data_IF_087752663667
#
_entry.id   IF_087752663667
#
_cell.length_a   1.000
_cell.length_b   1.000
_cell.length_c   1.000
_cell.angle_alpha   90.00
_cell.angle_beta   90.00
_cell.angle_gamma   90.00
#
_symmetry.space_group_name_H-M   'P 1'
#
loop_
_entity.id
_entity.type
_entity.pdbx_description
1 polymer ?
#
# COMPACT_ATOMS: atom_id res chain seq x y z
N UNK A 1 8.05 11.15 -1.93
CA UNK A 1 9.05 10.56 -2.99
C UNK A 1 8.71 9.30 -2.93
N UNK A 2 8.58 8.65 -1.81
CA UNK A 2 7.63 7.12 -2.35
C UNK A 2 6.48 7.18 -3.27
N UNK A 3 5.55 8.41 -3.16
CA UNK A 3 4.22 8.14 -4.01
C UNK A 3 5.12 8.46 -4.96
N UNK A 4 6.12 9.52 -5.42
CA UNK A 4 6.38 9.66 -6.89
C UNK A 4 7.20 8.49 -7.70
N UNK A 5 7.47 7.61 -6.92
CA UNK A 5 8.30 6.52 -7.49
C UNK A 5 7.03 5.32 -7.74
N UNK A 6 6.01 5.31 -6.63
CA UNK A 6 4.83 4.17 -7.47
C UNK A 6 4.36 4.93 -8.23
N UNK A 7 3.62 6.31 -8.91
CA UNK A 7 3.34 6.95 -9.91
C UNK A 7 4.07 6.84 -11.29
N UNK A 8 5.75 6.58 -11.27
CA UNK A 8 6.12 6.10 -12.31
C UNK A 8 6.07 4.51 -12.84
N UNK A 9 6.25 4.12 -11.75
CA UNK A 9 6.20 2.81 -11.81
C UNK A 9 4.54 2.31 -12.23
N UNK A 10 3.66 2.70 -11.94
CA UNK A 10 2.23 2.96 -12.29
C UNK A 10 2.03 2.96 -13.61
N UNK A 11 2.34 4.18 -14.32
CA UNK A 11 2.21 5.02 -15.46
C UNK A 11 3.04 3.90 -16.61
N UNK A 12 4.59 3.45 -16.25
CA UNK A 12 4.98 2.24 -16.81
C UNK A 12 4.42 1.06 -17.12
N UNK A 13 4.08 0.41 -16.26
CA UNK A 13 3.10 -0.68 -16.00
C UNK A 13 2.10 -0.74 -16.78
N UNK A 14 1.60 0.15 -16.77
CA UNK A 14 0.26 1.00 -17.52
C UNK A 14 0.24 0.64 -18.76
N UNK A 15 1.61 1.18 -19.62
CA UNK A 15 1.73 0.76 -20.48
C UNK A 15 2.61 -0.37 -21.31
N UNK A 16 2.62 -0.73 -20.91
CA UNK A 16 3.04 -2.56 -20.75
C UNK A 16 2.16 -3.46 -21.10
N UNK A 17 1.43 -2.97 -19.68
CA UNK A 17 0.06 -4.26 -19.77
C UNK A 17 0.61 -5.26 -19.44
N UNK A 18 1.88 -5.79 -18.80
CA UNK A 18 1.53 -7.06 -18.63
C UNK A 18 2.32 -7.48 -17.19
N UNK A 19 2.18 -6.31 -17.01
CA UNK A 19 3.03 -6.07 -15.70
C UNK A 19 2.41 -5.59 -14.16
N UNK A 20 2.58 -6.86 -13.39
CA UNK A 20 1.00 -7.01 -12.06
C UNK A 20 2.21 -5.57 -11.22
N UNK A 21 1.50 -5.06 -10.58
CA UNK A 21 2.18 -4.00 -9.26
C UNK A 21 0.98 -4.18 -8.29
N UNK A 22 2.03 -4.76 -7.37
CA UNK A 22 1.67 -4.53 -5.87
C UNK A 22 1.84 -3.94 -4.81
N UNK A 23 1.90 -2.66 -3.88
CA UNK A 23 1.83 -1.84 -3.05
C UNK A 23 1.57 -2.12 -1.98
N UNK A 24 2.57 -2.50 -0.81
CA UNK A 24 2.10 -2.66 0.87
C UNK A 24 2.96 -2.11 1.34
N UNK A 25 2.71 -2.40 2.83
CA UNK A 25 3.62 -2.04 3.74
C UNK A 25 3.46 -3.33 4.65
N UNK A 26 4.61 -3.93 5.45
CA UNK A 26 5.07 -4.85 6.47
C UNK A 26 4.30 -4.51 7.61
N UNK A 27 3.51 -3.08 8.19
CA UNK A 27 3.63 -2.70 9.07
C UNK A 27 2.81 -1.07 8.96
N UNK A 28 1.99 -0.79 9.89
CA UNK A 28 1.87 0.47 10.20
C UNK A 28 2.83 1.41 10.87
N UNK A 29 2.48 2.76 11.00
CA UNK A 29 3.82 3.61 11.55
C UNK A 29 2.95 4.07 13.13
N UNK A 30 3.58 3.77 14.22
CA UNK A 30 3.32 4.52 15.71
C UNK A 30 1.91 4.89 15.77
N UNK A 31 0.64 4.18 15.03
CA UNK A 31 -1.02 4.92 14.75
C UNK A 31 -1.00 6.18 14.84
N UNK A 32 0.13 6.35 13.14
CA UNK A 32 -0.59 7.93 12.71
C UNK A 32 -1.74 8.46 12.90
N UNK A 33 -2.20 9.10 13.12
CA UNK A 33 -3.35 9.81 13.32
C UNK A 33 -3.49 11.22 12.64
N UNK A 34 -4.45 11.34 11.83
CA UNK A 34 -4.60 12.87 11.37
C UNK A 34 -5.73 13.61 12.25
N UNK A 35 -5.55 14.58 13.21
CA UNK A 35 -6.82 15.10 14.31
C UNK A 35 -6.77 16.39 13.79
N UNK A 36 -6.28 17.13 13.47
CA UNK A 36 -6.46 18.50 12.77
C UNK A 36 -5.61 19.13 11.37
N UNK A 37 -6.22 20.10 10.90
CA UNK A 37 -5.32 21.08 9.53
C UNK A 37 -5.82 21.81 8.91
N UNK A 38 -5.53 22.82 8.46
CA UNK A 38 -5.88 23.97 7.82
C UNK A 38 -5.12 23.65 5.98
N UNK A 39 -5.81 23.50 4.90
CA UNK A 39 -6.04 23.50 3.97
C UNK A 39 -5.21 24.69 3.76
N UNK A 40 -5.77 26.26 3.51
CA UNK A 40 -4.88 27.59 3.30
C UNK A 40 -3.75 27.56 4.01
N UNK A 41 -3.13 27.45 4.82
CA UNK A 41 -1.93 27.14 5.01
C UNK A 41 -0.96 25.73 4.88
N UNK A 42 -1.75 25.10 4.09
CA UNK A 42 -0.58 24.08 4.18
C UNK A 42 -0.47 22.95 5.65
N UNK A 43 -0.85 23.32 6.64
CA UNK A 43 -0.90 22.47 7.70
C UNK A 43 -1.49 21.25 7.89
N UNK A 44 -0.87 20.34 8.61
CA UNK A 44 -1.54 18.87 9.24
C UNK A 44 -0.64 18.85 10.58
N UNK A 45 -2.21 18.24 10.99
CA UNK A 45 -1.79 18.48 12.64
C UNK A 45 -1.45 16.43 13.38
N UNK A 46 -1.04 16.40 13.26
CA UNK A 46 -1.06 14.62 13.23
C UNK A 46 -0.32 14.08 14.73
N UNK A 47 -0.65 13.03 15.18
CA UNK A 47 -0.60 12.47 15.93
C UNK A 47 -0.16 11.09 16.18
N UNK A 48 0.78 10.27 16.98
CA UNK A 48 1.21 8.46 17.40
C UNK A 48 1.09 8.35 18.76
N UNK A 49 0.42 6.93 18.50
CA UNK A 49 -0.11 6.58 19.31
C UNK A 49 0.70 5.64 20.44
N UNK A 50 1.94 5.39 19.49
CA UNK A 50 3.36 4.59 20.41
C UNK A 50 4.51 4.92 19.34
N UNK A 51 5.63 4.70 19.73
CA UNK A 51 6.90 5.14 19.09
C UNK A 51 7.31 3.94 18.80
N UNK A 52 6.70 2.99 18.40
CA UNK A 52 7.30 1.82 17.75
C UNK A 52 5.74 1.58 16.68
N UNK A 53 5.78 -0.17 16.51
CA UNK A 53 4.76 0.27 15.49
C UNK A 53 2.96 -0.40 16.36
N UNK A 54 2.45 -0.84 15.60
CA UNK A 54 0.74 -1.16 16.08
C UNK A 54 0.37 -2.46 14.76
N UNK A 55 -0.63 -2.97 15.98
CA UNK A 55 -1.05 -4.05 14.85
C UNK A 55 -2.48 -3.58 13.89
N UNK A 56 -2.24 -2.11 13.72
CA UNK A 56 -3.61 -1.90 13.02
C UNK A 56 -3.28 -2.59 10.86
N UNK A 57 -4.39 -2.30 10.62
CA UNK A 57 -4.11 -3.21 9.14
C UNK A 57 -3.64 -2.38 8.43
N UNK A 58 -3.11 -2.73 7.33
CA UNK A 58 -1.91 -2.04 6.41
C UNK A 58 -2.74 -2.20 5.06
N UNK A 59 -2.99 -1.35 3.85
CA UNK A 59 -3.56 -1.24 2.98
C UNK A 59 -2.79 -2.20 1.53
N UNK A 60 -3.46 -2.84 1.12
CA UNK A 60 -2.67 -3.67 -0.51
C UNK A 60 -3.03 -2.62 -1.44
N UNK A 61 -2.40 -2.15 -2.04
CA UNK A 61 -3.43 -1.45 -3.95
C UNK A 61 -2.42 -2.57 -4.62
N UNK A 62 -3.22 -2.93 -5.71
CA UNK A 62 -2.54 -3.83 -6.77
C UNK A 62 -3.42 -3.41 -8.11
N UNK A 63 -1.99 -3.37 -8.73
CA UNK A 63 -2.70 -2.51 -10.41
C UNK A 63 -1.76 -3.74 -11.49
N UNK A 64 -3.19 -3.94 -12.59
CA UNK A 64 -2.44 -4.97 -13.74
C UNK A 64 -3.41 -6.08 -13.68
N UNK A 65 -2.66 -6.76 -14.93
CA UNK A 65 -3.01 -8.29 -14.56
C UNK A 65 -2.94 -9.28 -13.56
N UNK A 66 -4.01 -9.61 -12.28
CA UNK A 66 -3.78 -10.66 -11.49
C UNK A 66 -4.07 -9.71 -10.42
N UNK A 67 -4.62 -8.35 -10.46
CA UNK A 67 -4.93 -7.38 -9.32
C UNK A 67 -6.23 -7.89 -8.70
N UNK A 68 -7.01 -8.33 -9.29
CA UNK A 68 -8.25 -8.67 -8.07
C UNK A 68 -7.80 -9.71 -7.36
N UNK A 69 -7.19 -10.66 -7.61
CA UNK A 69 -6.40 -11.64 -6.06
C UNK A 69 -5.82 -10.94 -5.13
N UNK A 70 -5.80 -9.41 -4.78
CA UNK A 70 -5.37 -9.03 -4.23
C UNK A 70 -6.69 -8.40 -3.32
N UNK A 71 -7.31 -8.32 -3.39
CA UNK A 71 -8.70 -7.49 -3.21
C UNK A 71 -9.47 -8.48 -1.38
N UNK A 72 -10.15 -7.75 -0.79
CA UNK A 72 -10.45 -8.40 0.78
C UNK A 72 -9.32 -7.70 1.80
N UNK A 73 -9.82 -8.74 3.00
CA UNK A 73 -9.38 -8.71 3.94
C UNK A 73 -8.40 -10.23 4.30
N UNK A 74 -7.03 -10.08 4.56
CA UNK A 74 -6.39 -11.45 4.52
C UNK A 74 -5.41 -11.04 5.15
N UNK A 75 -4.78 -12.08 6.08
CA UNK A 75 -3.27 -12.29 6.77
C UNK A 75 -2.02 -11.65 5.89
N UNK A 76 -1.46 -11.26 6.10
CA UNK A 76 0.25 -10.91 5.45
C UNK A 76 0.81 -12.25 4.62
N UNK A 77 0.94 -13.19 5.10
CA UNK A 77 1.37 -14.37 4.76
C UNK A 77 0.36 -15.06 2.92
N UNK A 78 -0.67 -14.17 3.07
CA UNK A 78 -1.55 -14.94 1.90
C UNK A 78 -0.85 -14.21 0.93
N UNK A 79 -0.04 -13.12 0.79
CA UNK A 79 0.40 -12.29 -0.72
C UNK A 79 1.37 -13.61 -1.29
N UNK A 80 2.18 -14.43 -0.27
CA UNK A 80 2.69 -14.95 -0.73
C UNK A 80 2.35 -15.95 -1.70
N UNK A 81 0.88 -16.39 -1.16
CA UNK A 81 0.18 -18.01 -1.88
C UNK A 81 0.06 -17.35 -3.44
N UNK A 82 -0.79 -15.65 -3.33
CA UNK A 82 -1.11 -14.89 -4.08
C UNK A 82 -0.33 -14.77 -5.57
N UNK A 83 1.18 -14.37 -5.06
CA UNK A 83 2.19 -14.19 -6.08
C UNK A 83 2.16 -15.37 -6.37
N UNK A 84 2.41 -16.83 -5.94
CA UNK A 84 3.01 -18.27 -6.08
C UNK A 84 2.00 -18.52 -7.05
N UNK A 85 0.72 -18.42 -7.11
CA UNK A 85 -0.30 -18.95 -7.90
C UNK A 85 -0.21 -18.23 -9.11
N UNK A 86 -0.66 -16.44 -9.26
CA UNK A 86 -0.38 -15.96 -10.81
C UNK A 86 1.30 -16.50 -11.62
N UNK A 87 1.88 -16.77 -10.46
CA UNK A 87 3.34 -17.47 -11.17
C UNK A 87 3.42 -18.40 -11.95
N UNK A 88 2.33 -19.56 -11.61
CA UNK A 88 2.04 -20.84 -11.66
C UNK A 88 3.15 -21.41 -11.23
N UNK A 89 3.98 -20.96 -9.53
CA UNK A 89 4.93 -22.34 -9.01
C UNK A 89 4.48 -22.90 -8.60
#
# INVERSE_FOLDING_TARGET
DFDRTIGAIYEWAAKDGETLVVVTADHETGGLTLVDGDLKEGKIVCKFSTGGHSGVMVPVYAFGPGAQEFTGIYENTAIFDKIKKLLNL
#
